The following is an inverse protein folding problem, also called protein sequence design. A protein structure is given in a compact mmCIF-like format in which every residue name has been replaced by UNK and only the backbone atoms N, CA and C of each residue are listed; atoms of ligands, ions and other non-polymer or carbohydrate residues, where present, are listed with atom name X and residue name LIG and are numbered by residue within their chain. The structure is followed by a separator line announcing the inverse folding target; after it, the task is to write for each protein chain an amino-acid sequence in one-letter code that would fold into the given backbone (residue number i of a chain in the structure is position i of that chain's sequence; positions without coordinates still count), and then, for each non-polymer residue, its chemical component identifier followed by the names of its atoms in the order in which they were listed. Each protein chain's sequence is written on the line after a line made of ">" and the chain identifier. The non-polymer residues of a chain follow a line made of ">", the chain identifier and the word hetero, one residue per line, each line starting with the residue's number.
data_IF_405933226298
#
_entry.id   IF_405933226298
#
_cell.length_a   1.000
_cell.length_b   1.000
_cell.length_c   1.000
_cell.angle_alpha   90.00
_cell.angle_beta   90.00
_cell.angle_gamma   90.00
#
_symmetry.space_group_name_H-M   'P 1'
#
loop_
_entity.id
_entity.type
_entity.pdbx_description
1 polymer ?
#
# COMPACT_ATOMS: atom_id res chain seq x y z
N UNK A 1 2.56 15.10 -4.63
CA UNK A 1 2.49 15.52 -3.50
C UNK A 1 0.80 15.25 -2.58
N UNK A 2 0.52 15.47 -1.61
CA UNK A 2 -0.92 14.96 -1.17
C UNK A 2 -0.50 15.94 0.30
N UNK A 3 -1.56 16.86 0.07
CA UNK A 3 -2.07 17.77 1.09
C UNK A 3 -1.88 19.51 0.46
N UNK A 4 -3.05 20.11 0.77
CA UNK A 4 -3.37 21.64 0.55
C UNK A 4 -2.56 22.28 1.65
N UNK A 5 -2.74 23.84 1.45
CA UNK A 5 -1.67 24.64 1.55
C UNK A 5 -0.51 24.52 2.75
N UNK A 6 0.49 24.15 2.65
CA UNK A 6 1.83 24.20 3.89
C UNK A 6 1.60 22.53 4.42
N UNK A 7 1.34 21.50 4.10
CA UNK A 7 1.14 20.34 4.31
C UNK A 7 1.90 19.39 2.78
N UNK A 8 3.41 19.20 3.09
CA UNK A 8 3.31 18.17 2.03
C UNK A 8 3.75 16.70 2.54
N UNK A 9 3.24 15.59 2.29
CA UNK A 9 3.31 14.64 2.02
C UNK A 9 3.64 14.07 0.93
N UNK A 10 4.95 13.25 1.21
CA UNK A 10 5.26 12.05 -0.01
C UNK A 10 5.05 10.99 0.28
N UNK A 11 4.62 10.14 -0.85
CA UNK A 11 4.10 8.94 -1.07
C UNK A 11 5.26 7.99 -1.84
N UNK A 12 5.67 7.09 -1.26
CA UNK A 12 7.18 6.30 -1.94
C UNK A 12 5.93 4.74 -1.81
N UNK A 13 6.36 4.24 -3.11
CA UNK A 13 6.37 2.67 -2.97
C UNK A 13 7.26 1.80 -2.44
N UNK A 14 7.23 0.86 -1.66
CA UNK A 14 8.31 0.23 -0.91
C UNK A 14 7.83 -1.24 -1.63
N UNK A 15 8.70 -1.70 -2.71
CA UNK A 15 8.78 -3.10 -3.17
C UNK A 15 9.09 -4.13 -2.46
N UNK A 16 9.95 -3.93 -1.47
CA UNK A 16 10.24 -5.09 -0.51
C UNK A 16 9.47 -5.29 0.25
N UNK A 17 8.82 -4.50 1.04
CA UNK A 17 7.79 -4.29 1.93
C UNK A 17 6.29 -4.47 1.70
N UNK A 18 5.85 -4.15 0.80
CA UNK A 18 4.58 -4.54 -0.32
C UNK A 18 3.72 -2.97 0.49
N UNK A 19 4.75 -1.89 0.61
CA UNK A 19 3.97 -0.72 1.59
C UNK A 19 4.30 0.58 0.87
N UNK A 20 2.98 1.43 1.13
CA UNK A 20 2.78 2.62 1.07
C UNK A 20 3.81 3.42 1.85
N UNK A 21 4.55 4.51 1.85
CA UNK A 21 5.52 4.89 2.95
C UNK A 21 5.08 6.84 2.68
N UNK A 22 4.37 6.96 3.32
CA UNK A 22 3.65 8.41 3.38
C UNK A 22 4.68 9.09 4.49
N UNK A 23 6.10 9.90 4.15
CA UNK A 23 6.56 10.76 4.69
C UNK A 23 6.32 12.17 4.85
N UNK A 24 5.85 12.68 5.75
CA UNK A 24 5.51 13.84 6.48
C UNK A 24 6.73 14.83 7.06
N UNK A 25 6.33 16.49 6.84
CA UNK A 25 7.25 17.26 7.28
C UNK A 25 7.30 17.82 9.02
N UNK A 26 6.68 16.89 9.35
CA UNK A 26 6.04 17.40 10.83
C UNK A 26 6.69 16.17 11.97
N UNK A 27 7.05 16.42 12.95
CA UNK A 27 7.73 15.50 14.01
C UNK A 27 6.53 15.37 15.05
N UNK A 28 5.43 16.07 14.80
CA UNK A 28 4.57 15.23 15.79
C UNK A 28 3.33 14.40 14.48
N UNK A 29 2.21 13.82 15.39
CA UNK A 29 1.88 12.90 14.43
C UNK A 29 0.58 13.94 13.88
N UNK A 30 0.19 13.52 12.68
CA UNK A 30 -1.19 14.40 11.83
C UNK A 30 -2.60 13.82 11.96
N UNK A 31 -3.39 13.68 12.83
CA UNK A 31 -4.84 13.14 13.15
C UNK A 31 -5.44 13.35 11.92
N UNK A 32 -4.90 14.19 10.85
CA UNK A 32 -6.61 14.46 9.79
C UNK A 32 -5.79 13.31 8.57
N UNK A 33 -4.31 13.24 8.23
CA UNK A 33 -3.62 12.34 7.50
C UNK A 33 -3.50 11.24 8.42
N UNK A 34 -3.57 10.41 9.27
CA UNK A 34 -4.33 9.08 10.33
C UNK A 34 -5.17 8.97 10.05
N UNK A 35 -6.80 9.82 10.04
CA UNK A 35 -8.11 9.46 10.02
C UNK A 35 -8.47 8.97 8.38
N UNK A 36 -7.85 10.35 7.32
CA UNK A 36 -7.63 10.06 5.99
C UNK A 36 -7.23 8.54 5.27
N UNK A 37 -5.64 8.05 6.05
CA UNK A 37 -5.19 6.83 5.63
C UNK A 37 -5.81 5.73 6.59
N UNK A 38 -6.77 5.80 7.10
CA UNK A 38 -7.62 4.84 7.58
C UNK A 38 -8.50 4.54 6.73
N UNK A 39 -9.54 5.45 6.18
CA UNK A 39 -10.70 5.55 5.15
C UNK A 39 -10.29 5.31 4.00
N UNK A 40 -9.19 5.86 3.61
CA UNK A 40 -8.66 5.37 1.93
C UNK A 40 -8.14 3.86 1.90
N UNK A 41 -7.59 3.41 3.00
CA UNK A 41 -6.77 2.26 3.04
C UNK A 41 -7.35 1.11 3.72
N UNK A 42 -8.79 0.87 3.81
CA UNK A 42 -9.61 -0.49 4.48
C UNK A 42 -8.69 -1.51 4.94
N UNK A 43 -8.03 -2.29 3.85
CA UNK A 43 -7.88 -3.59 3.57
C UNK A 43 -6.15 -3.50 4.34
N UNK A 44 -5.63 -2.34 4.38
CA UNK A 44 -3.93 -3.02 4.65
C UNK A 44 -3.52 -2.19 6.06
N UNK A 45 -3.12 -2.52 6.46
CA UNK A 45 -2.29 -2.47 7.87
C UNK A 45 -1.46 -0.96 7.73
N UNK A 46 -1.67 -0.53 8.98
CA UNK A 46 -0.98 1.11 9.02
C UNK A 46 -0.76 1.34 10.33
N UNK A 47 0.83 1.53 10.02
CA UNK A 47 1.47 1.96 11.23
C UNK A 47 2.25 3.36 11.16
N UNK A 48 2.31 3.97 12.23
CA UNK A 48 3.10 5.29 12.50
C UNK A 48 4.34 5.35 12.58
N UNK A 49 5.08 5.57 12.23
CA UNK A 49 6.40 6.19 12.64
C UNK A 49 6.85 7.20 13.44
N UNK A 50 7.44 7.04 14.77
CA UNK A 50 7.58 8.63 15.25
C UNK A 50 9.06 8.34 15.19
N UNK A 51 9.48 9.54 14.85
CA UNK A 51 10.79 10.45 14.50
C UNK A 51 11.69 10.20 15.75
N UNK A 52 13.08 9.52 15.38
CA UNK A 52 14.28 8.74 16.35
C UNK A 52 14.71 10.51 16.57
N UNK A 53 14.74 11.33 16.01
CA UNK A 53 15.50 12.22 15.97
C UNK A 53 14.94 13.55 15.99
N UNK A 54 15.48 15.03 16.45
CA UNK A 54 14.90 16.18 16.53
C UNK A 54 15.18 16.97 14.72
N UNK A 55 15.36 15.69 13.98
CA UNK A 55 15.87 16.15 12.53
C UNK A 55 14.42 15.62 11.73
N UNK A 56 14.48 14.41 12.22
CA UNK A 56 13.14 13.64 11.73
C UNK A 56 12.18 13.94 11.40
N UNK A 57 11.27 13.13 10.81
CA UNK A 57 9.71 13.64 10.50
C UNK A 57 8.65 12.44 10.87
N UNK A 58 8.18 12.82 11.53
CA UNK A 58 6.98 11.19 11.40
C UNK A 58 6.65 10.94 10.10
N UNK A 59 6.01 9.20 9.57
CA UNK A 59 6.40 8.73 8.73
C UNK A 59 4.88 8.04 8.60
N UNK A 60 4.38 7.48 7.70
CA UNK A 60 3.29 6.41 7.90
C UNK A 60 3.69 5.28 7.04
N UNK A 61 3.34 4.34 7.29
CA UNK A 61 3.21 2.93 6.69
C UNK A 61 2.07 2.12 6.52
N UNK A 62 1.58 2.04 4.85
CA UNK A 62 0.37 1.56 4.61
C UNK A 62 0.92 0.46 4.40
N UNK A 63 0.77 -1.07 5.03
CA UNK A 63 1.28 -2.63 4.55
C UNK A 63 -0.07 -2.99 3.79
N UNK A 64 0.28 -4.20 2.66
CA UNK A 64 -0.74 -4.86 2.24
C UNK A 64 -0.03 -6.13 2.31
N UNK A 65 -0.81 -7.23 2.07
CA UNK A 65 -0.33 -7.95 2.06
C UNK A 65 1.28 -8.49 0.76
N UNK A 66 2.00 -9.21 0.80
CA UNK A 66 2.76 -9.64 0.08
C UNK A 66 2.34 -10.78 -0.97
N UNK A 67 1.62 -10.18 -2.58
CA UNK A 67 1.15 -11.19 -3.52
C UNK A 67 2.02 -12.18 -3.85
N UNK A 68 0.84 -13.69 -3.63
CA UNK A 68 1.82 -14.73 -4.25
C UNK A 68 1.70 -14.72 -5.79
N UNK A 69 1.36 -13.68 -6.22
CA UNK A 69 1.21 -14.35 -7.63
C UNK A 69 0.47 -12.81 -8.41
N UNK A 70 0.52 -12.73 -10.05
CA UNK A 70 0.12 -11.35 -10.67
C UNK A 70 -1.48 -11.25 -10.38
N UNK A 71 -2.27 -12.12 -10.64
CA UNK A 71 -3.11 -11.64 -9.79
C UNK A 71 -3.63 -10.91 -8.89
N UNK A 72 -2.84 -11.69 -7.40
CA UNK A 72 -3.01 -11.19 -6.44
C UNK A 72 -2.13 -9.41 -6.38
N UNK A 73 -1.18 -9.49 -7.25
CA UNK A 73 -0.24 -8.03 -7.34
C UNK A 73 -1.25 -7.29 -8.00
N UNK A 74 -1.63 -7.55 -8.83
CA UNK A 74 -3.12 -6.34 -9.34
C UNK A 74 -4.18 -6.11 -8.75
N UNK A 75 -4.68 -6.81 -7.60
CA UNK A 75 -5.71 -6.37 -6.73
C UNK A 75 -5.00 -5.77 -5.75
N UNK A 76 -3.98 -6.15 -4.93
CA UNK A 76 -2.95 -5.12 -4.59
C UNK A 76 -2.34 -3.51 -5.08
N UNK A 77 -2.52 -3.36 -5.98
CA UNK A 77 -1.61 -2.32 -6.79
C UNK A 77 -3.13 -1.67 -7.16
N UNK A 78 -3.73 -2.13 -7.74
CA UNK A 78 -5.90 -1.91 -7.62
C UNK A 78 -5.77 -1.16 -6.35
N UNK A 79 -5.66 -1.39 -5.01
CA UNK A 79 -6.29 -0.97 -3.76
C UNK A 79 -4.99 0.08 -3.25
N UNK A 80 -4.10 0.04 -3.42
CA UNK A 80 -3.01 1.05 -3.86
C UNK A 80 -3.65 2.30 -4.57
N UNK A 81 -3.41 2.58 -5.39
CA UNK A 81 -4.44 3.42 -6.86
C UNK A 81 -5.84 3.89 -6.09
N UNK A 82 -6.65 3.23 -5.24
CA UNK A 82 -8.02 3.28 -4.99
C UNK A 82 -7.90 4.46 -3.95
N UNK A 83 -6.96 3.75 -2.78
CA UNK A 83 -6.62 4.98 -1.66
C UNK A 83 -5.86 6.13 -1.99
N UNK A 84 -4.84 6.07 -2.99
CA UNK A 84 -4.79 7.15 -3.15
C UNK A 84 -5.18 8.18 -4.25
N UNK A 85 -6.40 7.94 -4.98
CA UNK A 85 -7.06 8.25 -5.84
C UNK A 85 -7.89 9.41 -4.77
N UNK A 86 -8.28 8.03 -3.36
CA UNK A 86 -9.14 8.77 -2.34
C UNK A 86 -8.76 10.30 -1.79
N UNK A 87 -7.21 10.08 -0.98
CA UNK A 87 -6.52 10.85 -0.85
C UNK A 87 -6.39 12.57 -1.64
N UNK A 88 -6.24 12.03 -2.62
CA UNK A 88 -5.54 13.13 -4.04
C UNK A 88 -7.16 14.26 -4.15
N UNK A 89 -8.52 13.30 -4.05
CA UNK A 89 -9.80 14.26 -3.83
C UNK A 89 -9.94 14.80 -2.88
N UNK A 90 -9.45 14.28 -1.69
CA UNK A 90 -9.98 15.06 -0.31
C UNK A 90 -8.60 16.18 0.10
N UNK A 91 -7.66 15.97 -0.54
CA UNK A 91 -6.46 17.04 0.32
C UNK A 91 -5.86 17.81 -1.34
N UNK A 92 -6.12 17.61 -2.21
CA UNK A 92 -5.69 17.65 -3.29
C UNK A 92 -7.17 18.35 -4.79
N UNK A 93 -8.43 18.58 -4.34
CA UNK A 93 -9.58 18.72 -5.15
C UNK A 93 -9.46 19.38 -6.68
N UNK A 94 -8.65 20.42 -6.55
CA UNK A 94 -8.48 20.89 -7.61
C UNK A 94 -8.23 20.16 -8.86
N UNK A 95 -6.57 19.52 -8.01
CA UNK A 95 -5.78 18.64 -8.86
C UNK A 95 -6.31 17.49 -9.45
N UNK A 96 -7.17 16.97 -8.16
CA UNK A 96 -7.87 15.89 -8.60
C UNK A 96 -8.91 16.22 -9.85
N UNK A 97 -9.91 16.86 -9.96
CA UNK A 97 -10.77 17.42 -11.08
C UNK A 97 -10.01 17.55 -12.46
N UNK A 98 -8.48 18.41 -12.09
CA UNK A 98 -7.96 18.54 -13.72
C UNK A 98 -7.55 16.73 -14.19
N UNK A 99 -7.63 16.10 -13.38
CA UNK A 99 -6.98 14.51 -13.92
C UNK A 99 -7.69 13.89 -13.88
N UNK A 100 -8.66 13.76 -13.57
CA UNK A 100 -9.97 12.89 -13.28
C UNK A 100 -10.39 12.11 -14.39
N UNK A 101 -10.37 13.08 -15.49
CA UNK A 101 -11.05 12.85 -16.91
C UNK A 101 -9.95 11.85 -17.56
N UNK A 102 -8.69 11.90 -16.97
CA UNK A 102 -7.26 11.10 -17.85
C UNK A 102 -7.33 10.07 -16.70
N UNK A 103 -7.62 9.67 -15.55
CA UNK A 103 -7.20 8.95 -14.56
C UNK A 103 -8.48 7.80 -15.23
N UNK A 104 -9.86 8.22 -15.38
CA UNK A 104 -10.72 7.47 -15.95
C UNK A 104 -10.26 6.65 -17.52
N UNK A 105 -9.90 7.88 -18.41
CA UNK A 105 -9.85 7.40 -19.82
C UNK A 105 -8.33 6.60 -19.77
N UNK A 106 -7.60 6.57 -19.17
CA UNK A 106 -6.27 5.85 -19.07
C UNK A 106 -6.02 4.82 -17.75
N UNK A 107 -6.81 4.75 -16.93
CA UNK A 107 -6.72 4.09 -15.89
C UNK A 107 -7.44 2.55 -15.68
N UNK A 108 -8.49 2.55 -16.60
CA UNK A 108 -9.07 1.44 -16.99
C UNK A 108 -8.15 0.49 -18.17
N UNK A 109 -7.22 1.14 -18.81
CA UNK A 109 -5.92 0.69 -19.23
C UNK A 109 -5.39 -0.06 -17.86
N UNK A 110 -6.07 -1.56 -17.68
CA UNK A 110 -5.53 -2.38 -17.12
C UNK A 110 -4.14 -2.87 -17.71
N UNK A 111 -3.69 -2.34 -18.44
CA UNK A 111 -1.83 -2.77 -19.28
C UNK A 111 -1.46 -4.10 -18.19
N UNK A 112 -1.68 -4.60 -17.36
CA UNK A 112 -1.15 -5.74 -16.49
C UNK A 112 -2.75 -6.76 -17.00
N UNK A 113 -4.07 -6.17 -17.25
CA UNK A 113 -5.13 -7.45 -17.70
C UNK A 113 -5.04 -8.24 -19.43
N UNK A 114 -3.74 -7.42 -20.17
CA UNK A 114 -3.70 -7.86 -20.98
C UNK A 114 -1.69 -9.11 -21.61
N UNK A 115 -1.62 -8.64 -20.23
CA UNK A 115 -1.06 -9.67 -19.90
C UNK A 115 -0.93 -11.03 -19.21
N UNK A 116 -1.68 -11.73 -20.35
CA UNK A 116 -1.72 -13.24 -19.52
C UNK A 116 -0.23 -14.06 -19.17
N UNK A 117 0.30 -13.96 -18.14
CA UNK A 117 1.70 -14.64 -18.04
C UNK A 117 0.86 -15.84 -17.33
N UNK A 118 1.18 -16.82 -18.19
CA UNK A 118 1.01 -18.20 -17.56
C UNK A 118 1.58 -18.47 -16.44
N UNK A 119 1.10 -18.22 -15.09
CA UNK A 119 1.09 -18.63 -14.49
C UNK A 119 1.50 -19.78 -14.02
N UNK A 120 2.33 -20.33 -13.23
CA UNK A 120 2.19 -22.10 -12.96
C UNK A 120 1.20 -21.77 -11.84
N UNK A 121 -0.18 -23.00 -11.94
CA UNK A 121 -0.66 -23.62 -10.79
C UNK A 121 -0.09 -23.98 -9.81
N UNK A 122 0.29 -23.63 -8.84
CA UNK A 122 1.23 -24.22 -7.68
C UNK A 122 0.01 -24.47 -6.71
N UNK A 123 -0.05 -25.53 -6.87
CA UNK A 123 -0.80 -26.15 -5.44
C UNK A 123 0.02 -26.46 -4.15
N UNK A 124 -0.08 -25.44 -3.09
CA UNK A 124 0.61 -25.80 -1.93
C UNK A 124 -0.18 -26.81 -1.03
N UNK A 125 0.63 -27.65 -1.28
CA UNK A 125 0.27 -28.63 0.11
C UNK A 125 1.23 -28.58 1.07
N UNK A 126 0.55 -28.40 2.60
CA UNK A 126 0.84 -28.26 3.65
C UNK A 126 1.51 -29.91 4.11
N UNK A 127 2.83 -29.46 4.62
CA UNK A 127 3.82 -30.41 4.92
C UNK A 127 3.48 -30.49 6.22
N UNK A 128 2.87 -31.91 7.01
CA UNK A 128 2.77 -31.97 7.70
C UNK A 128 4.34 -32.08 9.16
N UNK A 129 3.71 -30.83 9.95
CA UNK A 129 4.72 -31.32 11.11
C UNK A 129 5.41 -32.88 11.70
N UNK A 130 6.28 -33.11 11.37
CA UNK A 130 6.85 -33.80 12.30
C UNK A 130 6.43 -33.98 13.83
N UNK A 131 5.18 -34.45 14.28
CA UNK A 131 5.22 -34.13 15.62
C UNK A 131 6.69 -35.25 16.52
N UNK A 132 6.69 -34.55 17.64
CA UNK A 132 8.05 -35.17 18.23
C UNK A 132 7.40 -36.59 18.24
N UNK A 133 8.08 -37.23 18.19
CA UNK A 133 7.83 -38.97 18.18
C UNK A 133 9.10 -39.93 18.15
N UNK A 134 10.39 -39.22 18.10
CA UNK A 134 11.58 -40.44 17.97
C UNK A 134 11.23 -41.56 18.76
N UNK A 135 10.53 -42.54 18.53
CA UNK A 135 11.58 -44.16 18.74
C UNK A 135 11.99 -44.00 17.95
N UNK A 136 13.64 -44.02 18.93
CA UNK A 136 14.85 -44.92 18.29
C UNK A 136 15.07 -45.97 18.38
N UNK A 137 14.91 -47.14 17.27
CA UNK A 137 15.29 -48.09 17.11
C UNK A 137 16.69 -48.37 17.35
N UNK A 138 17.14 -49.10 18.53
CA UNK A 138 18.29 -49.69 18.74
C UNK A 138 18.94 -50.17 17.68
#
# INVERSE_FOLDING_TARGET
>A
FVMGRGRLTRAYLDYDTCSLLFKTAFQAADRQLEHALGVAFTEADIHREDPSSRTDAVSYHVRFPVPAGLGEARLVLGQMRRGLVALMARFEAERFSSIEALMNTFGARETLAGLQIREPSVSTVRIPSPMAGSDFIH
#
